data_IF_766329693091
#
_entry.id   IF_766329693091
#
_cell.length_a   1.000
_cell.length_b   1.000
_cell.length_c   1.000
_cell.angle_alpha   90.00
_cell.angle_beta   90.00
_cell.angle_gamma   90.00
#
_symmetry.space_group_name_H-M   'P 1'
#
loop_
_entity.id
_entity.type
_entity.pdbx_description
1 polymer ?
#
# COMPACT_ATOMS: atom_id res chain seq x y z
N UNK A 1 6.06 15.60 -3.17
CA UNK A 1 7.33 16.04 -1.67
C UNK A 1 7.32 17.18 -1.28
N UNK A 2 6.84 17.68 -0.65
CA UNK A 2 7.76 19.39 -0.25
C UNK A 2 8.85 19.31 0.47
N UNK A 3 9.35 20.46 0.72
CA UNK A 3 10.97 20.20 1.76
C UNK A 3 10.92 19.57 3.11
N UNK A 4 9.95 20.38 3.39
CA UNK A 4 9.59 19.76 4.91
C UNK A 4 9.43 18.79 5.38
N UNK A 5 8.92 17.78 4.15
CA UNK A 5 8.33 15.69 4.38
C UNK A 5 10.50 15.55 3.74
N UNK A 6 10.78 15.89 3.39
CA UNK A 6 12.38 15.49 2.82
C UNK A 6 13.18 15.49 4.14
N UNK A 7 13.06 16.90 4.96
CA UNK A 7 14.14 17.20 6.14
C UNK A 7 13.31 16.12 7.14
N UNK A 8 12.05 15.78 7.48
CA UNK A 8 11.79 14.93 8.59
C UNK A 8 11.82 13.75 8.25
N UNK A 9 11.91 13.40 6.61
CA UNK A 9 12.79 11.95 6.54
C UNK A 9 14.28 11.51 6.60
N UNK A 10 14.70 12.80 6.24
CA UNK A 10 16.51 13.02 6.75
C UNK A 10 16.86 12.48 8.59
N UNK A 11 15.85 13.43 9.20
CA UNK A 11 16.01 13.56 10.50
C UNK A 11 15.71 12.02 10.99
N UNK A 12 14.73 11.56 10.73
CA UNK A 12 14.41 10.17 11.34
C UNK A 12 15.46 9.21 10.73
N UNK A 13 15.88 9.15 9.48
CA UNK A 13 16.64 8.27 9.04
C UNK A 13 18.02 8.07 9.87
N UNK A 14 18.70 9.63 9.92
CA UNK A 14 20.10 9.89 10.71
C UNK A 14 19.37 9.24 11.86
N UNK A 15 18.62 9.42 12.64
CA UNK A 15 18.59 8.78 13.99
C UNK A 15 18.61 7.63 14.04
N UNK A 16 18.05 6.61 13.00
CA UNK A 16 18.13 5.20 13.06
C UNK A 16 19.68 4.83 12.69
N UNK A 17 20.20 5.72 12.15
CA UNK A 17 22.05 5.13 11.63
C UNK A 17 22.68 5.87 12.62
N UNK A 18 21.82 6.53 13.72
CA UNK A 18 22.93 7.30 15.00
C UNK A 18 22.59 6.56 16.28
N UNK A 19 21.63 5.22 16.59
CA UNK A 19 21.67 3.96 17.59
C UNK A 19 22.74 3.29 17.72
N UNK A 20 23.53 3.73 18.45
CA UNK A 20 24.81 2.94 18.88
C UNK A 20 24.28 1.90 19.61
N UNK A 21 23.23 1.76 20.11
CA UNK A 21 22.58 0.70 21.50
C UNK A 21 21.96 -0.64 20.54
N UNK A 22 21.76 -0.66 18.79
CA UNK A 22 21.42 -1.22 17.61
C UNK A 22 22.39 -1.66 16.78
N UNK A 23 22.72 -3.38 16.40
CA UNK A 23 23.70 -3.33 15.46
C UNK A 23 23.62 -2.86 13.89
N UNK A 24 24.54 -2.32 13.68
CA UNK A 24 24.36 -1.97 12.37
C UNK A 24 23.43 -2.51 11.15
N UNK A 25 23.31 -4.10 10.83
CA UNK A 25 21.92 -4.85 10.14
C UNK A 25 20.71 -4.05 10.35
N UNK A 26 20.28 -3.96 11.68
CA UNK A 26 18.98 -3.77 12.27
C UNK A 26 18.95 -1.84 11.91
N UNK A 27 20.08 -1.25 12.26
CA UNK A 27 19.71 0.25 11.79
C UNK A 27 19.56 0.51 10.28
N UNK A 28 20.22 -0.59 9.67
CA UNK A 28 20.18 -0.57 7.63
C UNK A 28 18.67 -1.11 7.45
N UNK A 29 17.85 -1.90 8.59
CA UNK A 29 16.41 -2.53 7.64
C UNK A 29 15.94 -1.31 8.51
N UNK A 30 15.97 -0.63 9.44
CA UNK A 30 14.87 0.40 10.07
C UNK A 30 14.74 1.39 8.99
N UNK A 31 15.94 1.70 8.69
CA UNK A 31 16.22 2.84 7.73
C UNK A 31 15.46 2.23 6.14
N UNK A 32 15.78 1.27 5.78
CA UNK A 32 14.99 0.53 4.58
C UNK A 32 13.53 0.48 4.69
N UNK A 33 13.06 0.49 5.70
CA UNK A 33 11.34 -0.44 5.75
C UNK A 33 10.94 1.18 5.68
N UNK A 34 11.76 2.11 6.70
CA UNK A 34 10.75 3.32 6.73
C UNK A 34 10.98 3.60 5.31
N UNK A 35 11.87 3.67 4.50
CA UNK A 35 11.57 4.35 3.42
C UNK A 35 10.86 3.86 1.85
N UNK A 36 10.68 2.27 2.59
CA UNK A 36 9.64 1.70 1.71
C UNK A 36 8.18 1.76 1.99
N UNK A 37 8.01 1.75 3.34
CA UNK A 37 6.62 2.23 3.58
C UNK A 37 5.92 3.98 3.06
N UNK A 38 6.74 5.04 3.22
CA UNK A 38 7.19 6.00 2.46
C UNK A 38 6.74 6.35 1.09
N UNK A 39 7.74 5.27 0.21
CA UNK A 39 7.04 5.46 -0.92
C UNK A 39 5.99 4.45 -1.38
N UNK A 40 5.27 3.27 -0.28
CA UNK A 40 4.27 2.90 -0.54
C UNK A 40 3.28 4.41 -0.95
N UNK A 41 3.08 4.90 0.20
CA UNK A 41 2.36 6.03 0.68
C UNK A 41 2.31 6.86 -0.90
N UNK A 42 3.19 7.39 -1.22
CA UNK A 42 3.33 8.19 -2.58
C UNK A 42 2.47 7.77 -3.60
N UNK A 43 2.76 6.16 -3.66
CA UNK A 43 2.51 5.53 -5.06
C UNK A 43 1.06 5.41 -5.10
N UNK A 44 0.30 4.77 -3.69
CA UNK A 44 -1.19 5.39 -3.48
C UNK A 44 -1.81 6.43 -3.73
N UNK A 45 -1.32 7.69 -3.02
CA UNK A 45 -1.55 9.29 -3.38
C UNK A 45 -1.47 9.29 -4.96
N UNK A 46 -0.91 8.87 -5.19
CA UNK A 46 -0.62 8.91 -7.14
C UNK A 46 -1.80 8.49 -7.57
N UNK A 47 -2.05 7.22 -7.94
CA UNK A 47 -2.84 6.21 -7.80
C UNK A 47 -4.30 6.82 -7.36
N UNK A 48 -4.44 7.92 -6.26
CA UNK A 48 -5.89 8.36 -5.75
C UNK A 48 -6.12 9.28 -6.72
N UNK A 49 -4.73 10.14 -7.17
CA UNK A 49 -4.95 11.52 -7.80
C UNK A 49 -5.64 11.38 -9.20
N UNK A 50 -5.10 10.14 -9.74
CA UNK A 50 -4.99 10.20 -11.14
C UNK A 50 -6.52 9.36 -11.06
N UNK A 51 -6.72 8.87 -10.32
CA UNK A 51 -8.28 7.33 -10.81
C UNK A 51 -9.37 7.58 -9.56
N UNK A 52 -8.97 8.32 -8.25
CA UNK A 52 -9.91 8.58 -7.59
C UNK A 52 -9.92 6.92 -6.72
N UNK A 53 -10.33 6.91 -6.02
CA UNK A 53 -10.87 5.47 -5.69
C UNK A 53 -11.49 4.19 -5.32
N UNK A 54 -11.49 4.03 -6.84
CA UNK A 54 -12.09 3.10 -7.56
C UNK A 54 -10.90 1.94 -7.45
N UNK A 55 -11.81 0.91 -7.46
CA UNK A 55 -10.59 -0.55 -7.56
C UNK A 55 -11.06 -0.35 -9.06
N UNK A 56 -9.33 -0.75 -9.77
CA UNK A 56 -9.11 -0.76 -11.24
C UNK A 56 -8.76 -1.91 -11.77
N UNK A 57 -8.40 -2.76 -11.41
CA UNK A 57 -9.11 -4.63 -11.64
C UNK A 57 -9.44 -5.39 -10.71
N UNK A 58 -9.64 -6.81 -11.32
CA UNK A 58 -10.32 -8.17 -10.77
C UNK A 58 -11.38 -7.60 -10.59
N UNK A 59 -12.05 -8.90 -9.99
CA UNK A 59 -13.58 -8.57 -9.93
C UNK A 59 -14.59 -8.08 -9.42
N UNK A 60 -13.43 -6.69 -8.46
CA UNK A 60 -14.42 -6.19 -7.70
C UNK A 60 -13.82 -4.70 -8.32
N UNK A 61 -13.83 -4.51 -9.69
CA UNK A 61 -13.32 -3.71 -10.94
C UNK A 61 -14.58 -2.39 -10.62
N UNK A 62 -14.49 -1.22 -10.30
CA UNK A 62 -15.22 -0.08 -10.22
C UNK A 62 -15.79 0.12 -8.81
N UNK A 63 -16.13 -0.97 -7.96
CA UNK A 63 -16.09 -0.23 -6.64
C UNK A 63 -15.71 0.55 -6.06
N UNK A 64 -16.02 1.49 -5.41
CA UNK A 64 -15.24 2.73 -4.25
C UNK A 64 -14.53 1.83 -3.30
N UNK A 65 -13.93 2.56 -2.80
CA UNK A 65 -12.61 1.65 -2.04
C UNK A 65 -13.05 2.98 -0.85
N UNK A 66 -12.42 2.94 0.58
CA UNK A 66 -12.32 3.80 1.71
C UNK A 66 -11.50 5.03 1.09
N UNK A 67 -11.67 6.53 1.43
CA UNK A 67 -10.99 7.48 1.41
C UNK A 67 -9.74 7.35 2.47
N UNK A 68 -9.25 6.68 3.31
CA UNK A 68 -8.10 6.78 4.14
C UNK A 68 -8.41 5.08 4.43
N UNK A 69 -7.10 4.54 4.63
CA UNK A 69 -7.01 3.43 5.49
C UNK A 69 -5.98 3.43 6.31
N UNK A 70 -6.09 3.27 7.53
CA UNK A 70 -5.01 3.31 8.62
C UNK A 70 -3.42 2.22 8.92
N UNK A 71 -3.59 1.32 8.08
CA UNK A 71 -2.55 0.26 7.73
C UNK A 71 -2.81 0.12 6.47
N UNK A 72 -1.26 0.07 5.78
CA UNK A 72 -1.38 -1.37 5.08
C UNK A 72 -1.72 -1.79 3.78
N UNK A 73 -1.30 -1.78 2.31
CA UNK A 73 -1.83 -2.53 1.29
C UNK A 73 -3.08 -1.89 0.32
N UNK A 74 -3.14 -0.77 0.74
CA UNK A 74 -3.84 0.11 -0.16
C UNK A 74 -4.25 -0.12 -1.60
N UNK A 75 -2.66 0.35 -2.40
CA UNK A 75 -1.75 0.32 -3.50
C UNK A 75 -2.94 -0.72 -4.12
N UNK A 76 -2.24 -1.95 -3.66
CA UNK A 76 -2.77 -3.45 -4.17
C UNK A 76 -4.56 -4.10 -4.31
N UNK A 77 -4.61 -2.93 -3.15
CA UNK A 77 -6.49 -2.88 -3.18
C UNK A 77 -7.18 -2.09 -4.27
N UNK A 78 -6.35 -0.88 -4.42
CA UNK A 78 -6.82 -0.06 -5.55
C UNK A 78 -6.64 -0.53 -6.61
N UNK A 79 -4.92 -1.36 -6.96
CA UNK A 79 -5.18 -1.89 -8.34
C UNK A 79 -5.94 -3.15 -8.27
N UNK A 80 -6.98 -3.87 -7.90
CA UNK A 80 -7.31 -4.97 -7.52
C UNK A 80 -7.19 -5.89 -8.13
N UNK A 81 -5.52 -5.94 -7.15
CA UNK A 81 -4.35 -7.53 -7.54
C UNK A 81 -4.45 -8.23 -6.09
N UNK A 82 -5.31 -7.49 -5.11
CA UNK A 82 -5.30 -8.01 -3.45
C UNK A 82 -6.18 -9.29 -3.77
N UNK A 83 -4.83 -10.38 -3.20
CA UNK A 83 -5.63 -11.51 -3.10
C UNK A 83 -6.13 -11.95 -4.71
N UNK A 84 -4.83 -11.91 -5.72
CA UNK A 84 -5.00 -12.36 -7.07
C UNK A 84 -5.30 -13.83 -7.64
N UNK A 85 -4.91 -14.86 -6.38
CA UNK A 85 -4.96 -16.13 -6.53
C UNK A 85 -6.89 -16.59 -6.42
N UNK A 86 -7.12 -15.92 -5.58
CA UNK A 86 -8.46 -16.00 -5.26
C UNK A 86 -9.41 -15.56 -6.91
N UNK A 87 -9.04 -14.89 -8.13
CA UNK A 87 -9.91 -14.30 -8.65
C UNK A 87 -10.77 -15.50 -10.03
N UNK A 88 -10.29 -16.44 -10.42
CA UNK A 88 -10.65 -17.32 -10.87
C UNK A 88 -11.89 -18.10 -10.33
N UNK A 89 -11.42 -18.00 -8.75
CA UNK A 89 -12.83 -18.90 -7.86
C UNK A 89 -13.78 -17.60 -8.01
N UNK A 90 -13.94 -16.15 -7.47
CA UNK A 90 -14.77 -15.47 -7.71
C UNK A 90 -15.31 -15.26 -8.82
N UNK A 91 -15.03 -15.48 -9.75
CA UNK A 91 -15.19 -15.54 -11.11
C UNK A 91 -16.30 -16.64 -11.62
N UNK A 92 -15.94 -17.84 -10.94
CA UNK A 92 -16.48 -19.15 -11.10
C UNK A 92 -17.63 -18.92 -10.54
N UNK A 93 -17.99 -18.53 -9.25
CA UNK A 93 -19.39 -18.03 -8.23
C UNK A 93 -20.28 -16.96 -8.60
N UNK A 94 -19.29 -16.36 -9.04
CA UNK A 94 -20.62 -15.40 -10.21
C UNK A 94 -21.26 -16.04 -11.29
N UNK A 95 -20.31 -16.93 -11.93
CA UNK A 95 -20.65 -17.28 -13.16
C UNK A 95 -21.99 -18.43 -12.93
N UNK A 96 -21.62 -19.55 -11.85
CA UNK A 96 -22.46 -20.32 -11.12
C UNK A 96 -23.65 -19.94 -10.73
N UNK A 97 -23.69 -18.93 -10.68
CA UNK A 97 -24.60 -18.10 -9.51
C UNK A 97 -25.62 -18.37 -8.46
N UNK A 98 -24.98 -19.24 -7.36
CA UNK A 98 -25.57 -20.13 -6.27
C UNK A 98 -26.42 -19.48 -5.63
N UNK A 99 -27.81 -20.43 -5.61
CA UNK A 99 -28.39 -19.59 -4.61
C UNK A 99 -27.91 -18.93 -3.33
N UNK A 100 -28.72 -17.56 -2.76
CA UNK A 100 -27.86 -16.93 -1.38
C UNK A 100 -28.63 -18.09 -0.16
N UNK A 101 -28.46 -18.49 0.68
CA UNK A 101 -29.37 -18.94 1.54
C UNK A 101 -29.52 -17.88 2.87
#
# INVERSE_FOLDING_TARGET
>A
MDENQLNNIERIISAFFSDKNLSPDVRMNNSLRYLAKYRSIQIGNTIIQKYGTKVLGGPFKGMNFLDSVSEGCYTPKLLGLYEAELHSYIDEIVEKKPGVI
#
